data_IF_770902243299
#
_entry.id   IF_770902243299
#
_cell.length_a   1.000
_cell.length_b   1.000
_cell.length_c   1.000
_cell.angle_alpha   90.00
_cell.angle_beta   90.00
_cell.angle_gamma   90.00
#
_symmetry.space_group_name_H-M   'P 1'
#
loop_
_entity.id
_entity.type
_entity.pdbx_description
1 polymer ?
#
# COMPACT_ATOMS: atom_id res chain seq x y z
N UNK A 1 -15.85 -13.86 2.63
CA UNK A 1 -14.24 -13.87 2.07
C UNK A 1 -13.19 -13.00 2.98
N UNK A 2 -11.80 -12.93 2.99
CA UNK A 2 -10.95 -12.19 3.91
C UNK A 2 -11.48 -10.65 4.10
N UNK A 3 -12.07 -9.98 3.23
CA UNK A 3 -12.72 -8.45 3.71
C UNK A 3 -13.84 -9.01 4.86
N UNK A 4 -14.22 -9.45 4.77
CA UNK A 4 -15.56 -10.09 5.94
C UNK A 4 -15.15 -10.26 7.29
N UNK A 5 -13.75 -10.88 6.79
CA UNK A 5 -13.37 -11.70 8.20
C UNK A 5 -12.84 -10.08 9.24
N UNK A 6 -12.01 -9.50 8.38
CA UNK A 6 -11.61 -8.09 8.65
C UNK A 6 -12.27 -7.18 9.25
N UNK A 7 -13.74 -7.02 8.52
CA UNK A 7 -14.40 -6.36 9.64
C UNK A 7 -15.46 -7.22 10.58
N UNK A 8 -15.24 -8.34 10.90
CA UNK A 8 -16.34 -8.74 11.31
C UNK A 8 -15.62 -9.09 12.84
N UNK A 9 -14.39 -9.22 12.72
CA UNK A 9 -13.08 -9.89 14.06
C UNK A 9 -12.30 -8.68 14.29
N UNK A 10 -12.01 -7.51 13.43
CA UNK A 10 -11.33 -6.46 13.33
C UNK A 10 -9.60 -6.82 13.85
N UNK A 11 -9.13 -6.56 14.98
CA UNK A 11 -7.76 -6.74 15.85
C UNK A 11 -7.84 -8.14 16.01
N UNK A 12 -8.38 -8.73 16.42
CA UNK A 12 -8.60 -10.37 16.12
C UNK A 12 -7.99 -11.11 15.42
N UNK A 13 -8.71 -10.67 13.87
CA UNK A 13 -7.76 -11.32 12.82
C UNK A 13 -7.02 -10.63 11.98
N UNK A 14 -6.21 -9.97 12.80
CA UNK A 14 -4.96 -8.51 12.28
C UNK A 14 -3.79 -9.80 11.90
N UNK A 15 -3.39 -10.83 13.04
CA UNK A 15 -2.47 -11.00 13.15
C UNK A 15 -2.06 -12.09 11.91
N UNK A 16 -3.04 -13.28 11.52
CA UNK A 16 -3.42 -13.59 10.94
C UNK A 16 -3.55 -12.97 9.20
N UNK A 17 -4.14 -12.02 9.03
CA UNK A 17 -4.36 -11.31 7.89
C UNK A 17 -2.97 -10.71 7.58
N UNK A 18 -2.40 -10.27 8.64
CA UNK A 18 -0.73 -9.56 8.36
C UNK A 18 0.13 -10.49 8.39
N UNK A 19 -0.01 -11.80 8.63
CA UNK A 19 0.80 -12.39 7.66
C UNK A 19 0.56 -13.19 6.51
N UNK A 20 -0.54 -12.94 5.83
CA UNK A 20 -0.92 -13.55 4.89
C UNK A 20 -1.20 -12.46 3.46
N UNK A 21 -0.94 -11.04 3.67
CA UNK A 21 -1.17 -9.96 3.36
C UNK A 21 0.02 -9.98 1.96
N UNK A 22 1.06 -10.64 2.18
CA UNK A 22 1.77 -10.88 0.36
C UNK A 22 0.78 -11.13 -0.45
N UNK A 23 0.10 -12.48 -0.11
CA UNK A 23 -0.46 -13.39 -1.01
C UNK A 23 -1.49 -12.51 -1.48
N UNK A 24 -2.57 -12.08 -0.24
CA UNK A 24 -3.31 -10.62 -0.23
C UNK A 24 -2.93 -10.20 -1.92
N UNK A 25 -2.01 -9.13 -1.39
CA UNK A 25 -0.99 -8.51 -2.36
C UNK A 25 -1.04 -8.69 -3.61
N UNK A 26 -0.57 -10.59 -3.95
CA UNK A 26 0.04 -11.21 -5.31
C UNK A 26 -1.63 -11.40 -5.78
N UNK A 27 -2.72 -11.90 -5.36
CA UNK A 27 -3.51 -11.83 -5.68
C UNK A 27 -4.59 -10.65 -6.53
N UNK A 28 -3.97 -9.49 -6.33
CA UNK A 28 -4.30 -8.29 -7.13
C UNK A 28 -3.94 -8.10 -8.42
N UNK A 29 -3.09 -8.86 -8.38
CA UNK A 29 -2.41 -8.80 -9.85
C UNK A 29 -3.00 -10.50 -10.76
N UNK A 30 -4.17 -10.84 -10.07
CA UNK A 30 -5.17 -12.06 -10.76
C UNK A 30 -5.74 -11.94 -12.22
N UNK A 31 -5.52 -12.52 -13.27
CA UNK A 31 -6.17 -12.81 -14.68
C UNK A 31 -7.67 -12.76 -14.42
N UNK A 32 -7.90 -13.39 -13.41
CA UNK A 32 -9.47 -12.94 -12.68
C UNK A 32 -10.25 -11.65 -12.26
N UNK A 33 -11.02 -11.02 -12.94
CA UNK A 33 -11.27 -10.00 -12.36
C UNK A 33 -11.97 -9.94 -11.18
N UNK A 34 -12.90 -11.13 -10.94
CA UNK A 34 -13.22 -11.36 -9.53
C UNK A 34 -12.61 -11.85 -8.06
N UNK A 35 -11.32 -12.46 -8.53
CA UNK A 35 -10.65 -12.57 -7.65
C UNK A 35 -9.50 -11.14 -7.00
N UNK A 36 -9.28 -10.51 -8.38
CA UNK A 36 -8.29 -8.96 -7.98
C UNK A 36 -9.56 -8.04 -7.12
N UNK A 37 -10.55 -8.20 -8.00
CA UNK A 37 -11.66 -7.40 -6.80
C UNK A 37 -11.70 -7.59 -5.17
N UNK A 38 -11.82 -8.72 -5.21
CA UNK A 38 -12.00 -9.04 -3.71
C UNK A 38 -11.19 -9.33 -3.00
N UNK A 39 -9.64 -9.41 -3.43
CA UNK A 39 -7.94 -9.60 -3.05
C UNK A 39 -7.81 -7.49 -2.88
N UNK A 40 -8.12 -7.00 -3.35
CA UNK A 40 -8.54 -5.55 -3.61
C UNK A 40 -8.94 -4.85 -2.12
N UNK A 41 -10.12 -5.14 -2.04
CA UNK A 41 -11.39 -5.22 -1.01
C UNK A 41 -10.86 -5.84 0.37
N UNK A 42 -10.13 -6.77 -0.08
CA UNK A 42 -9.38 -7.68 1.43
C UNK A 42 -8.20 -6.97 1.77
N UNK A 43 -7.43 -6.78 1.18
CA UNK A 43 -6.15 -5.49 1.21
C UNK A 43 -6.91 -4.14 1.91
N UNK A 44 -7.34 -3.59 1.42
CA UNK A 44 -7.87 -2.44 2.11
C UNK A 44 -8.90 -2.37 3.37
N UNK A 45 -9.38 -3.22 3.32
CA UNK A 45 -10.68 -3.93 4.58
C UNK A 45 -9.89 -4.43 5.92
N UNK A 46 -8.20 -4.76 5.69
CA UNK A 46 -7.45 -4.83 6.69
C UNK A 46 -6.47 -3.71 7.40
N UNK A 47 -6.09 -2.51 6.26
CA UNK A 47 -6.40 -0.92 6.79
C UNK A 47 -6.45 -0.47 8.30
N UNK A 48 -7.48 -0.35 8.53
CA UNK A 48 -8.64 0.17 9.31
C UNK A 48 -8.47 -0.15 11.00
N UNK A 49 -8.03 -1.67 10.85
CA UNK A 49 -7.67 -2.72 11.80
C UNK A 49 -6.05 -2.91 11.87
N UNK A 50 -5.08 -2.38 11.76
CA UNK A 50 -3.62 -2.36 11.96
C UNK A 50 -3.33 -1.58 13.03
N UNK A 51 -2.83 -2.33 13.80
CA UNK A 51 -1.69 -1.35 14.77
C UNK A 51 -0.50 -0.43 14.00
N UNK A 52 -0.50 0.41 14.10
CA UNK A 52 1.05 1.08 13.54
C UNK A 52 2.17 0.38 13.59
N UNK A 53 2.40 -0.34 14.42
CA UNK A 53 3.47 -1.10 15.02
C UNK A 53 3.63 -2.49 13.99
N UNK A 54 2.71 -2.57 13.30
CA UNK A 54 2.46 -4.06 12.34
C UNK A 54 2.95 -3.32 10.61
N UNK A 55 2.88 -2.27 10.75
CA UNK A 55 3.32 -1.63 9.19
C UNK A 55 4.95 -2.10 9.06
N UNK A 56 6.31 -2.63 9.48
CA UNK A 56 7.11 -3.07 9.83
C UNK A 56 7.15 -4.39 8.99
N UNK A 57 5.87 -5.07 9.50
CA UNK A 57 5.91 -6.63 8.93
C UNK A 57 5.61 -6.27 7.70
N UNK A 58 4.49 -5.62 7.30
CA UNK A 58 3.66 -5.74 5.68
C UNK A 58 4.76 -4.55 4.84
N UNK A 59 5.97 -3.67 5.50
CA UNK A 59 6.70 -3.22 4.59
C UNK A 59 7.25 -4.20 3.39
N UNK A 60 7.56 -5.22 4.16
CA UNK A 60 8.56 -5.25 2.38
C UNK A 60 7.54 -6.70 1.27
N UNK A 61 6.50 -7.13 1.89
CA UNK A 61 5.19 -6.87 0.68
C UNK A 61 5.09 -6.15 0.18
N UNK A 62 4.80 -5.21 0.68
CA UNK A 62 4.40 -3.76 0.04
C UNK A 62 5.06 -3.51 -1.52
N UNK A 63 6.81 -3.31 -0.80
CA UNK A 63 7.50 -2.84 -1.60
C UNK A 63 8.12 -3.95 -2.50
N UNK A 64 7.89 -5.54 -2.14
CA UNK A 64 7.89 -6.46 -3.37
C UNK A 64 6.88 -5.96 -4.59
N UNK A 65 5.59 -5.19 -3.81
CA UNK A 65 4.67 -5.75 -4.79
C UNK A 65 5.00 -3.94 -6.15
N UNK A 66 5.66 -2.95 -5.68
CA UNK A 66 6.24 -2.21 -6.76
C UNK A 66 7.58 -2.89 -7.36
N UNK A 67 7.97 -3.72 -7.18
CA UNK A 67 9.38 -4.43 -7.99
C UNK A 67 8.79 -4.26 -9.32
N UNK A 68 9.81 -4.59 -9.93
CA UNK A 68 10.30 -4.86 -11.35
C UNK A 68 9.12 -6.35 -11.93
N UNK A 69 9.48 -7.02 -11.45
CA UNK A 69 8.40 -8.41 -11.32
C UNK A 69 7.01 -8.53 -11.13
N UNK A 70 6.15 -7.23 -10.41
CA UNK A 70 5.29 -7.29 -10.04
C UNK A 70 4.33 -6.89 -11.46
N UNK A 71 2.98 -7.23 -11.28
CA UNK A 71 1.90 -7.29 -12.47
C UNK A 71 0.98 -5.67 -12.06
N UNK A 72 1.23 -4.73 -13.65
CA UNK A 72 0.92 -3.33 -13.39
C UNK A 72 -0.88 -3.23 -12.49
N UNK A 73 -1.38 -4.21 -11.98
CA UNK A 73 -2.37 -3.55 -11.49
C UNK A 73 -1.61 -3.85 -9.69
N UNK A 74 -0.93 -4.86 -9.70
CA UNK A 74 -0.49 -5.33 -8.27
C UNK A 74 0.53 -3.72 -7.84
N UNK A 75 1.12 -3.33 -8.46
CA UNK A 75 1.96 -2.54 -8.51
C UNK A 75 0.36 -0.85 -8.15
N UNK A 76 0.02 -1.08 -9.08
CA UNK A 76 -1.12 0.23 -8.51
C UNK A 76 -2.07 0.17 -7.02
N UNK A 77 -2.53 -0.99 -6.85
CA UNK A 77 -3.00 -1.11 -5.86
C UNK A 77 -1.99 -1.19 -4.26
N UNK A 78 -0.48 -1.52 -4.61
CA UNK A 78 0.07 -1.59 -3.35
C UNK A 78 0.20 0.04 -3.56
N UNK A 79 0.23 1.24 -4.56
CA UNK A 79 0.57 2.72 -4.40
C UNK A 79 -0.10 3.22 -3.60
N UNK A 80 -1.98 2.82 -3.82
CA UNK A 80 -3.02 3.10 -3.09
C UNK A 80 -3.33 3.06 -1.88
N UNK A 81 -2.43 1.66 -1.66
CA UNK A 81 -2.27 0.91 0.18
C UNK A 81 -1.40 2.04 0.79
N UNK A 82 -0.16 2.21 0.08
CA UNK A 82 0.36 3.30 0.88
C UNK A 82 0.32 4.22 1.19
N UNK A 83 -0.28 4.99 -0.03
CA UNK A 83 -0.89 6.66 0.16
C UNK A 83 -2.30 6.96 1.13
N UNK A 84 -2.82 5.35 1.59
CA UNK A 84 -3.94 5.08 2.49
C UNK A 84 -3.07 5.26 3.77
N UNK A 85 -1.65 3.84 3.89
CA UNK A 85 -1.27 4.65 4.64
C UNK A 85 -0.55 5.68 5.51
N UNK A 86 -0.13 6.06 4.86
CA UNK A 86 0.23 7.68 4.66
C UNK A 86 -0.58 8.70 5.23
N UNK A 87 -1.83 8.60 5.14
CA UNK A 87 -2.72 9.69 6.12
C UNK A 87 -3.27 8.86 7.00
N UNK A 88 -3.28 7.79 7.24
CA UNK A 88 -3.64 6.83 8.68
C UNK A 88 -3.16 6.97 9.74
N UNK A 89 -1.38 6.37 9.41
CA UNK A 89 -0.20 6.53 10.40
C UNK A 89 0.95 7.39 9.54
N UNK A 90 0.72 9.15 9.40
CA UNK A 90 1.82 9.48 8.93
C UNK A 90 2.46 9.47 9.46
N UNK A 91 3.18 9.94 10.84
CA UNK A 91 4.60 9.46 11.62
C UNK A 91 5.44 8.01 11.40
N UNK A 92 4.68 7.10 11.09
CA UNK A 92 4.75 6.01 11.43
C UNK A 92 5.38 5.73 9.66
N UNK A 93 4.81 6.31 8.52
CA UNK A 93 5.40 6.21 7.03
C UNK A 93 6.75 7.32 7.38
N UNK A 94 6.30 8.61 8.05
CA UNK A 94 7.54 9.79 7.75
C UNK A 94 8.96 8.45 8.10
N UNK A 95 9.13 7.49 9.20
CA UNK A 95 10.02 6.47 9.65
C UNK A 95 10.68 5.63 8.44
N UNK A 96 9.67 5.15 7.07
CA UNK A 96 10.27 4.64 6.12
C UNK A 96 10.18 5.11 5.01
N UNK A 97 10.38 6.82 4.86
CA UNK A 97 10.87 7.34 3.71
C UNK A 97 11.76 7.10 3.25
N UNK A 98 12.68 6.58 3.53
CA UNK A 98 13.99 6.28 3.25
C UNK A 98 13.85 4.80 2.33
N UNK A 99 13.15 3.67 2.75
CA UNK A 99 12.49 2.69 2.26
C UNK A 99 11.83 3.15 0.69
N UNK A 100 10.49 4.25 0.75
CA UNK A 100 9.51 4.44 0.34
C UNK A 100 9.76 5.19 -1.16
N UNK A 101 10.68 6.24 -0.74
CA UNK A 101 10.83 7.33 -1.64
C UNK A 101 11.91 6.68 -3.04
N UNK A 102 12.29 5.90 -3.11
CA UNK A 102 13.22 5.21 -4.19
C UNK A 102 12.33 4.76 -5.14
N UNK A 103 11.38 3.35 -4.76
CA UNK A 103 10.72 2.64 -5.37
C UNK A 103 9.55 3.46 -6.04
N UNK A 104 8.98 4.25 -5.66
CA UNK A 104 7.97 5.23 -5.56
C UNK A 104 8.44 6.02 -6.95
N UNK A 105 9.30 7.01 -6.75
CA UNK A 105 9.80 7.58 -8.05
C UNK A 105 10.23 7.14 -8.90
N UNK A 106 11.03 5.89 -8.80
CA UNK A 106 10.95 4.89 -10.08
C UNK A 106 9.47 4.76 -10.80
N UNK A 107 8.22 4.19 -10.14
CA UNK A 107 6.79 4.03 -10.55
C UNK A 107 6.35 5.38 -11.45
N UNK A 108 6.90 6.58 -10.94
CA UNK A 108 6.20 8.13 -11.45
C UNK A 108 6.67 8.03 -12.67
N UNK A 109 7.54 7.06 -13.39
CA UNK A 109 7.82 6.99 -14.94
C UNK A 109 7.34 5.44 -15.41
N UNK A 110 6.66 4.98 -15.05
CA UNK A 110 6.33 3.45 -15.53
C UNK A 110 5.32 4.05 -16.79
N UNK A 111 5.50 3.03 -17.76
CA UNK A 111 4.85 3.26 -19.18
C UNK A 111 3.06 2.92 -18.66
N UNK A 112 2.68 2.54 -17.67
CA UNK A 112 1.26 2.11 -17.76
C UNK A 112 0.75 3.35 -17.08
N UNK A 113 0.11 4.33 -17.42
CA UNK A 113 -0.81 5.66 -17.14
C UNK A 113 -1.39 5.53 -15.94
N UNK A 114 -1.72 4.50 -15.60
CA UNK A 114 -2.79 4.03 -14.19
C UNK A 114 -2.16 3.97 -13.17
N UNK A 115 -1.10 3.15 -13.18
CA UNK A 115 -0.03 2.96 -12.53
C UNK A 115 1.43 4.42 -12.24
N UNK A 116 1.48 5.47 -13.33
CA UNK A 116 1.53 6.42 -13.25
C UNK A 116 1.08 7.25 -12.33
N UNK A 117 -0.42 7.31 -12.71
CA UNK A 117 -1.13 8.78 -12.06
C UNK A 117 -0.89 7.99 -10.32
N UNK A 118 -1.22 6.66 -10.02
CA UNK A 118 -0.90 5.89 -8.71
C UNK A 118 -0.07 6.51 -7.89
N UNK A 119 1.10 6.18 -8.40
CA UNK A 119 2.62 6.57 -8.20
C UNK A 119 2.66 8.15 -7.87
N UNK A 120 2.53 8.92 -8.62
CA UNK A 120 2.67 10.31 -8.61
C UNK A 120 1.65 10.73 -6.83
N UNK A 121 0.40 10.36 -6.85
CA UNK A 121 -0.53 10.79 -5.82
C UNK A 121 0.13 10.09 -4.37
N UNK A 122 0.71 8.53 -4.90
CA UNK A 122 1.59 8.24 -3.76
C UNK A 122 2.96 9.19 -3.12
N UNK A 123 3.22 9.44 -4.21
CA UNK A 123 4.96 10.10 -3.69
C UNK A 123 4.11 11.81 -3.13
N UNK A 124 3.33 12.14 -3.29
CA UNK A 124 2.46 13.41 -2.65
C UNK A 124 2.27 12.93 -1.24
N UNK A 125 0.97 12.18 -1.03
CA UNK A 125 1.38 11.62 0.26
C UNK A 125 2.25 11.10 1.15
N UNK A 126 3.14 10.63 0.98
CA UNK A 126 4.21 10.21 1.37
C UNK A 126 5.00 11.53 1.74
N UNK A 127 5.63 12.41 0.76
CA UNK A 127 6.05 13.26 1.19
C UNK A 127 5.40 14.49 2.22
N UNK A 128 4.18 14.38 2.34
CA UNK A 128 3.42 15.17 3.22
C UNK A 128 3.73 14.57 4.79
N UNK A 129 4.42 13.29 4.53
CA UNK A 129 4.53 12.35 6.01
C UNK A 129 6.14 13.03 6.58
N UNK A 130 6.72 14.05 6.15
CA UNK A 130 7.89 14.25 6.20
C UNK A 130 8.40 14.92 7.68
N UNK A 131 7.41 15.61 7.45
CA UNK A 131 7.08 16.82 8.85
C UNK A 131 8.11 18.16 8.49
N UNK A 132 8.17 17.66 7.03
CA UNK A 132 9.22 19.29 6.54
C UNK A 132 8.37 20.46 5.82
N UNK A 133 8.02 21.60 6.88
CA UNK A 133 7.52 22.60 6.02
C UNK A 133 7.99 23.52 4.82
N UNK A 134 8.86 23.19 4.47
CA UNK A 134 9.13 24.01 3.03
C UNK A 134 9.07 23.17 1.65
N UNK A 135 8.06 22.11 2.36
CA UNK A 135 7.49 21.22 1.14
C UNK A 135 6.09 21.32 1.11
N UNK A 136 5.29 21.89 2.59
CA UNK A 136 3.74 22.41 1.89
C UNK A 136 3.87 23.19 1.27
N UNK A 137 4.55 24.24 0.12
CA UNK A 137 3.93 24.58 -1.29
C UNK A 137 3.94 23.79 -2.48
N UNK A 138 4.45 22.81 -2.26
CA UNK A 138 4.63 21.61 -3.48
C UNK A 138 4.25 20.33 -3.40
N UNK A 139 2.98 20.05 -2.29
CA UNK A 139 1.98 19.20 -2.42
C UNK A 139 0.59 19.54 -2.51
#
# INVERSE_FOLDING_TARGET
>A
GLAKLAEEKGAAAQPFLVASYEKILEATGDKSKNVKDAAVAAAKAVLPHLSPYALGVLMPALLSSLGVKAKPTQKETALQIIAQLASMVPKAIGFKLVDLVAPVAELTCDIKKEVKAAATECMVAICACTGNKDLDPFL
#
